data_IF_251550999370
#
_entry.id   IF_251550999370
#
_cell.length_a   1.000
_cell.length_b   1.000
_cell.length_c   1.000
_cell.angle_alpha   90.00
_cell.angle_beta   90.00
_cell.angle_gamma   90.00
#
_symmetry.space_group_name_H-M   'P 1'
#
loop_
_entity.id
_entity.type
_entity.pdbx_description
1 polymer ?
#
# COMPACT_ATOMS: atom_id res chain seq x y z
N UNK A 1 -46.23 -28.06 -13.69
CA UNK A 1 -46.86 -28.66 -12.50
C UNK A 1 -45.51 -29.23 -11.49
N UNK A 2 -44.92 -28.70 -10.78
CA UNK A 2 -44.37 -28.06 -9.77
C UNK A 2 -44.55 -27.22 -8.85
N UNK A 3 -43.98 -27.38 -7.47
CA UNK A 3 -43.25 -28.73 -6.53
C UNK A 3 -44.26 -28.89 -5.35
N UNK A 4 -44.44 -29.81 -4.45
CA UNK A 4 -44.13 -30.05 -2.75
C UNK A 4 -43.85 -30.89 -2.00
N UNK A 5 -42.40 -30.30 -1.61
CA UNK A 5 -42.01 -31.05 -0.48
C UNK A 5 -42.65 -30.95 0.57
N UNK A 6 -43.52 -31.83 1.39
CA UNK A 6 -43.63 -31.45 2.31
C UNK A 6 -42.18 -32.17 3.77
N UNK A 7 -42.01 -31.10 4.66
CA UNK A 7 -41.59 -31.60 5.73
C UNK A 7 -40.87 -30.64 6.44
N UNK A 8 -41.23 -29.65 7.94
CA UNK A 8 -41.96 -30.47 9.43
C UNK A 8 -41.26 -29.37 10.31
N UNK A 9 -42.79 -28.91 10.82
CA UNK A 9 -42.51 -27.88 11.91
C UNK A 9 -42.87 -28.72 12.87
N UNK A 10 -41.92 -28.60 14.59
CA UNK A 10 -42.23 -28.21 15.22
C UNK A 10 -40.97 -27.37 16.01
N UNK A 11 -41.58 -26.09 16.44
CA UNK A 11 -40.91 -25.23 17.65
C UNK A 11 -42.12 -25.29 18.48
N UNK A 12 -41.88 -25.56 20.30
CA UNK A 12 -40.87 -24.88 20.42
C UNK A 12 -40.74 -25.83 22.13
N UNK A 13 -39.66 -25.64 22.80
CA UNK A 13 -39.52 -25.01 24.41
C UNK A 13 -38.30 -24.77 24.85
N UNK A 14 -37.91 -23.54 25.25
CA UNK A 14 -36.97 -23.30 26.60
C UNK A 14 -38.24 -23.36 28.13
N UNK A 15 -37.38 -23.24 28.67
CA UNK A 15 -35.63 -23.52 29.64
C UNK A 15 -35.75 -25.44 30.71
N UNK A 16 -34.20 -25.15 30.97
CA UNK A 16 -34.08 -26.57 31.97
C UNK A 16 -33.06 -26.06 32.53
N UNK A 17 -33.01 -25.24 33.44
CA UNK A 17 -32.37 -24.72 34.47
C UNK A 17 -30.86 -26.22 35.04
N UNK A 18 -29.82 -26.02 35.61
CA UNK A 18 -29.33 -26.11 36.57
C UNK A 18 -28.11 -25.40 36.89
N UNK A 19 -28.06 -24.37 37.65
CA UNK A 19 -26.93 -23.69 39.25
C UNK A 19 -25.80 -23.51 38.59
N UNK A 20 -24.92 -22.88 38.74
CA UNK A 20 -24.11 -22.52 39.83
C UNK A 20 -24.13 -21.07 39.68
N UNK A 21 -24.99 -20.34 40.52
CA UNK A 21 -24.40 -18.99 41.01
C UNK A 21 -23.15 -19.34 42.30
N UNK A 22 -21.81 -18.96 41.70
CA UNK A 22 -21.22 -18.19 43.08
C UNK A 22 -21.38 -16.71 42.57
N UNK A 23 -21.81 -15.94 43.38
CA UNK A 23 -21.57 -14.27 43.50
C UNK A 23 -20.36 -14.53 44.13
N UNK A 24 -19.01 -13.77 44.16
CA UNK A 24 -18.33 -12.45 44.98
C UNK A 24 -17.21 -11.69 44.20
N UNK A 25 -17.25 -10.76 43.44
CA UNK A 25 -16.42 -9.79 43.48
C UNK A 25 -16.06 -8.85 41.95
N UNK A 26 -16.51 -8.23 41.87
CA UNK A 26 -16.39 -6.88 41.44
C UNK A 26 -14.76 -6.96 40.22
N UNK A 27 -14.51 -6.45 39.02
CA UNK A 27 -14.16 -5.97 37.96
C UNK A 27 -14.94 -5.99 37.03
N UNK A 28 -15.60 -4.54 36.32
CA UNK A 28 -16.40 -4.43 35.28
C UNK A 28 -15.13 -4.73 34.41
N UNK A 29 -15.50 -5.17 32.87
CA UNK A 29 -15.00 -5.13 31.94
C UNK A 29 -15.73 -4.39 30.71
N UNK A 30 -15.00 -3.05 30.91
CA UNK A 30 -16.63 -2.51 30.00
C UNK A 30 -15.36 -2.37 28.30
N UNK A 31 -15.84 -3.65 28.09
CA UNK A 31 -15.47 -3.69 26.22
C UNK A 31 -17.04 -2.89 25.84
N UNK A 32 -16.86 -1.55 25.76
CA UNK A 32 -18.13 -1.19 25.57
C UNK A 32 -17.34 -0.03 24.77
N UNK A 33 -16.81 0.51 23.82
CA UNK A 33 -16.86 1.59 22.36
C UNK A 33 -16.89 1.04 21.45
N UNK A 34 -17.84 1.45 20.76
CA UNK A 34 -18.27 2.00 19.49
C UNK A 34 -18.01 0.65 18.53
N UNK A 35 -18.17 -0.01 17.81
CA UNK A 35 -18.27 -0.31 16.35
C UNK A 35 -19.13 0.64 15.44
N UNK A 36 -19.51 1.67 15.72
CA UNK A 36 -20.31 2.43 15.19
C UNK A 36 -20.14 2.52 13.19
N UNK A 37 -20.84 2.43 12.58
CA UNK A 37 -20.83 2.15 11.33
C UNK A 37 -20.27 3.53 10.48
N UNK A 38 -19.28 2.67 9.26
CA UNK A 38 -18.74 3.23 8.06
C UNK A 38 -18.57 2.40 7.44
N UNK A 39 -19.55 1.94 6.21
CA UNK A 39 -19.20 2.33 4.83
C UNK A 39 -17.72 2.96 4.34
N UNK A 40 -16.88 2.32 4.58
CA UNK A 40 -15.65 1.93 4.00
C UNK A 40 -15.38 0.80 3.58
N UNK A 41 -16.21 0.40 2.32
CA UNK A 41 -15.91 -0.51 1.08
C UNK A 41 -14.73 0.75 0.36
N UNK A 42 -13.48 1.38 0.66
CA UNK A 42 -12.88 2.30 0.04
C UNK A 42 -12.85 1.29 -1.19
N UNK A 43 -13.31 1.98 -2.36
CA UNK A 43 -13.00 1.42 -3.61
C UNK A 43 -11.70 0.92 -3.80
N UNK A 44 -11.17 -0.12 -4.55
CA UNK A 44 -9.88 -0.42 -4.78
C UNK A 44 -9.24 0.34 -5.40
N UNK A 45 -8.49 1.40 -5.35
CA UNK A 45 -8.76 2.92 -5.87
C UNK A 45 -6.96 3.31 -5.08
N UNK A 46 -6.15 1.95 -4.02
CA UNK A 46 -5.26 2.43 -3.38
C UNK A 46 -3.98 1.59 -4.10
N UNK A 47 -4.05 1.07 -4.98
CA UNK A 47 -2.49 0.54 -5.97
C UNK A 47 -2.45 1.06 -7.08
N UNK A 48 -2.65 2.08 -7.65
CA UNK A 48 -2.23 2.52 -9.19
C UNK A 48 -2.23 4.09 -8.86
N UNK A 49 -2.53 5.01 -7.95
CA UNK A 49 -2.08 6.21 -7.81
C UNK A 49 -0.88 6.13 -6.86
N UNK A 50 -0.31 5.38 -6.27
CA UNK A 50 1.01 5.08 -5.63
C UNK A 50 1.98 4.32 -6.30
N UNK A 51 1.57 4.00 -7.88
CA UNK A 51 2.31 3.82 -9.46
C UNK A 51 3.06 4.92 -9.19
N UNK A 52 4.48 4.71 -9.61
CA UNK A 52 5.68 5.45 -10.02
C UNK A 52 5.89 4.67 -11.38
N UNK A 53 5.52 6.21 -12.76
CA UNK A 53 5.99 5.93 -13.83
C UNK A 53 7.03 7.01 -14.12
N UNK A 54 7.58 6.95 -15.28
CA UNK A 54 8.62 7.79 -15.98
C UNK A 54 8.28 7.78 -17.64
N UNK A 55 8.94 8.56 -18.13
CA UNK A 55 8.65 8.78 -19.69
C UNK A 55 10.50 8.77 -19.89
N UNK A 56 10.34 8.07 -21.41
CA UNK A 56 11.90 7.84 -21.72
C UNK A 56 11.25 7.42 -23.16
N UNK A 57 11.97 8.40 -24.19
CA UNK A 57 11.86 8.31 -25.33
C UNK A 57 10.88 8.41 -26.38
N UNK A 58 9.49 9.30 -25.61
CA UNK A 58 8.05 9.15 -25.80
C UNK A 58 7.23 8.21 -25.16
N UNK A 59 7.96 6.36 -24.83
CA UNK A 59 7.35 6.14 -24.04
C UNK A 59 6.98 6.02 -22.32
N UNK A 60 5.82 5.59 -22.18
CA UNK A 60 5.35 5.98 -20.21
C UNK A 60 5.84 4.22 -20.34
N UNK A 61 6.65 3.99 -19.24
CA UNK A 61 7.13 3.08 -18.80
C UNK A 61 6.17 3.10 -16.67
N UNK A 62 5.37 2.18 -16.36
CA UNK A 62 5.14 1.67 -15.56
C UNK A 62 5.91 0.79 -14.58
N UNK A 63 6.77 1.24 -13.44
CA UNK A 63 7.76 1.04 -12.45
C UNK A 63 7.23 0.33 -11.39
N UNK A 64 5.79 0.44 -11.23
CA UNK A 64 5.54 -0.25 -9.84
C UNK A 64 5.01 0.79 -8.94
N UNK A 65 4.52 0.39 -7.82
CA UNK A 65 4.25 1.06 -6.75
C UNK A 65 5.26 1.87 -5.96
N UNK A 66 5.52 3.02 -5.19
CA UNK A 66 6.30 3.35 -4.53
C UNK A 66 6.53 2.46 -3.06
N UNK A 67 7.58 1.85 -2.41
CA UNK A 67 8.32 1.34 -1.81
C UNK A 67 8.86 1.50 -0.30
N UNK A 68 9.09 3.07 -0.81
CA UNK A 68 10.17 3.57 0.08
C UNK A 68 9.40 5.05 0.79
N UNK A 69 9.42 5.40 1.48
CA UNK A 69 9.36 7.17 2.21
C UNK A 69 10.88 7.52 2.30
N UNK A 70 11.12 8.48 1.70
CA UNK A 70 12.68 9.35 1.55
C UNK A 70 12.62 10.50 2.40
N UNK A 71 11.31 11.05 3.27
CA UNK A 71 11.27 12.29 3.41
C UNK A 71 10.62 12.23 5.01
N UNK A 72 9.99 10.97 5.08
CA UNK A 72 9.86 10.67 6.22
C UNK A 72 7.97 11.16 6.51
N UNK A 73 7.39 11.38 5.67
CA UNK A 73 6.48 12.31 5.40
C UNK A 73 5.09 11.29 5.91
N UNK A 74 5.23 9.67 5.46
CA UNK A 74 4.41 8.47 5.77
C UNK A 74 3.43 8.32 4.53
N UNK A 75 3.72 8.90 3.28
CA UNK A 75 3.87 8.00 1.93
C UNK A 75 5.27 7.48 1.34
N UNK A 76 4.83 6.34 0.88
CA UNK A 76 6.29 6.01 -0.21
C UNK A 76 6.15 6.54 -1.72
N UNK A 77 7.07 7.18 -1.60
CA UNK A 77 7.84 8.19 -2.87
C UNK A 77 8.69 7.81 -3.41
N UNK A 78 9.18 6.55 -3.30
CA UNK A 78 10.23 5.82 -4.03
C UNK A 78 10.54 4.08 -4.19
N UNK A 79 11.19 3.85 -5.23
CA UNK A 79 11.12 2.69 -5.92
C UNK A 79 12.53 2.27 -6.30
N UNK A 80 12.92 1.38 -5.72
CA UNK A 80 14.50 0.93 -5.33
C UNK A 80 14.15 -0.72 -6.80
N UNK A 81 15.34 -0.77 -7.97
CA UNK A 81 14.77 -1.74 -8.68
C UNK A 81 16.33 -2.19 -8.66
N UNK A 82 16.74 -3.84 -8.30
CA UNK A 82 18.03 -4.07 -8.88
C UNK A 82 18.32 -4.82 -10.11
N UNK A 83 19.21 -4.60 -10.28
CA UNK A 83 19.59 -5.12 -12.11
C UNK A 83 20.73 -5.89 -12.07
N UNK A 84 21.14 -6.64 -13.42
CA UNK A 84 22.65 -7.20 -13.43
C UNK A 84 23.82 -6.44 -12.90
N UNK A 85 23.49 -5.46 -13.16
CA UNK A 85 24.10 -4.02 -13.56
C UNK A 85 24.52 -3.16 -12.15
N UNK A 86 23.69 -3.65 -10.98
CA UNK A 86 23.59 -3.00 -10.19
C UNK A 86 22.15 -2.72 -9.45
N UNK A 87 21.39 -1.79 -8.47
CA UNK A 87 20.66 -1.21 -8.33
C UNK A 87 20.13 0.12 -8.67
N UNK A 88 19.22 0.64 -9.32
CA UNK A 88 18.42 1.98 -9.71
C UNK A 88 17.65 2.37 -8.85
N UNK A 89 17.64 3.57 -7.96
CA UNK A 89 16.31 4.16 -7.30
C UNK A 89 15.99 5.21 -8.40
N UNK A 90 14.67 5.19 -7.91
CA UNK A 90 13.54 6.35 -8.59
C UNK A 90 12.49 7.07 -7.61
N UNK A 91 12.86 8.08 -7.56
CA UNK A 91 12.22 9.15 -6.53
C UNK A 91 11.11 9.98 -6.82
N UNK A 92 9.98 10.33 -6.68
CA UNK A 92 8.92 11.14 -6.88
C UNK A 92 9.16 11.95 -6.05
N UNK A 93 9.21 13.58 -6.02
CA UNK A 93 9.32 14.38 -4.77
C UNK A 93 8.13 14.96 -5.05
N UNK A 94 7.37 15.33 -5.72
CA UNK A 94 5.96 16.32 -5.85
C UNK A 94 4.87 15.53 -5.83
N UNK A 95 4.83 14.28 -5.66
CA UNK A 95 3.74 13.41 -5.26
C UNK A 95 2.76 12.87 -6.19
N UNK A 96 3.35 13.27 -7.54
CA UNK A 96 2.30 13.60 -9.15
C UNK A 96 2.53 12.28 -9.19
N UNK A 97 3.23 11.00 -8.96
CA UNK A 97 3.42 9.94 -9.45
C UNK A 97 4.65 9.74 -10.64
N UNK A 98 4.91 11.11 -11.32
CA UNK A 98 6.14 11.03 -12.26
C UNK A 98 7.52 10.86 -11.15
N UNK A 99 8.65 9.72 -12.06
CA UNK A 99 9.74 10.02 -11.19
C UNK A 99 10.60 11.39 -11.63
N UNK A 100 10.66 11.81 -11.08
CA UNK A 100 11.58 13.43 -10.75
C UNK A 100 13.13 13.27 -11.06
N UNK A 101 13.29 12.02 -9.75
CA UNK A 101 15.44 11.66 -9.84
C UNK A 101 15.25 10.23 -10.27
N UNK A 102 16.60 9.98 -10.68
CA UNK A 102 16.88 8.35 -11.11
C UNK A 102 18.13 8.50 -10.64
N UNK A 103 18.66 7.60 -9.71
CA UNK A 103 19.59 7.26 -9.08
C UNK A 103 20.30 6.22 -9.38
N UNK A 104 21.38 5.74 -10.41
CA UNK A 104 21.74 4.22 -10.43
C UNK A 104 23.23 4.11 -9.90
N UNK A 105 23.48 3.03 -9.14
CA UNK A 105 24.92 2.48 -8.71
C UNK A 105 24.91 0.94 -9.28
N UNK A 106 26.25 1.09 -9.44
CA UNK A 106 26.69 0.05 -10.60
C UNK A 106 27.68 -0.73 -9.35
N UNK A 107 27.49 -2.02 -9.87
CA UNK A 107 27.92 -3.32 -9.06
C UNK A 107 29.64 -2.88 -8.49
N UNK A 108 30.12 -2.32 -9.77
CA UNK A 108 31.41 -2.05 -9.37
C UNK A 108 31.98 -0.54 -8.49
N UNK A 109 30.82 0.10 -7.97
CA UNK A 109 30.86 1.00 -6.81
C UNK A 109 30.58 2.76 -7.81
N UNK A 110 30.47 2.47 -8.82
CA UNK A 110 29.89 3.48 -10.02
C UNK A 110 29.07 4.23 -9.54
N UNK A 111 28.61 5.34 -9.44
CA UNK A 111 27.27 6.05 -9.59
C UNK A 111 26.64 6.96 -10.53
N UNK A 112 25.71 7.07 -10.74
CA UNK A 112 25.30 8.26 -11.85
C UNK A 112 23.72 8.62 -11.25
N UNK A 113 23.34 10.28 -11.81
CA UNK A 113 22.07 10.73 -11.27
C UNK A 113 21.46 11.45 -12.33
N UNK A 114 20.00 11.38 -12.65
CA UNK A 114 19.83 11.92 -13.36
C UNK A 114 18.70 12.77 -12.47
N UNK A 115 17.88 14.38 -13.11
CA UNK A 115 16.58 14.42 -12.83
C UNK A 115 15.83 15.03 -13.69
N UNK A 116 14.52 14.91 -13.75
CA UNK A 116 13.79 15.73 -14.35
C UNK A 116 13.64 16.82 -14.47
N UNK A 117 13.98 17.89 -15.62
CA UNK A 117 13.50 18.81 -15.64
C UNK A 117 12.00 19.42 -16.21
N UNK A 118 10.77 19.32 -14.94
CA UNK A 118 9.42 20.05 -15.70
C UNK A 118 8.88 20.83 -16.41
N UNK A 119 10.21 21.59 -16.59
CA UNK A 119 9.56 22.71 -17.67
C UNK A 119 9.69 21.97 -19.13
N UNK A 120 10.30 21.08 -19.51
CA UNK A 120 11.11 20.83 -20.90
C UNK A 120 10.79 19.15 -20.60
N UNK A 121 10.67 18.39 -19.49
CA UNK A 121 10.32 17.27 -19.71
C UNK A 121 11.85 16.23 -20.36
N UNK A 122 13.17 17.09 -20.06
CA UNK A 122 14.42 16.31 -20.13
C UNK A 122 14.86 15.80 -19.00
N UNK A 123 15.60 14.63 -19.30
CA UNK A 123 16.60 14.55 -18.08
C UNK A 123 17.83 14.73 -17.95
N UNK A 124 18.02 16.03 -16.82
CA UNK A 124 19.22 16.52 -16.81
C UNK A 124 20.04 15.46 -16.12
N UNK A 125 21.51 15.31 -16.58
CA UNK A 125 22.40 14.68 -15.64
C UNK A 125 22.93 15.58 -14.44
N UNK A 126 22.66 15.15 -13.18
CA UNK A 126 23.41 15.70 -11.92
C UNK A 126 24.61 15.67 -11.81
N UNK A 127 24.84 14.22 -11.66
CA UNK A 127 26.37 13.44 -11.46
C UNK A 127 26.66 12.18 -11.74
N UNK A 128 28.32 11.88 -11.35
CA UNK A 128 28.46 10.72 -11.71
C UNK A 128 29.92 10.36 -10.93
N UNK A 129 30.28 9.50 -10.39
CA UNK A 129 31.16 9.27 -9.94
C UNK A 129 31.46 7.76 -9.53
N UNK A 130 32.40 7.29 -8.28
CA UNK A 130 32.63 6.02 -7.68
C UNK A 130 32.30 6.27 -6.40
N UNK A 131 32.06 5.56 -5.46
CA UNK A 131 31.58 4.97 -3.97
C UNK A 131 32.73 4.11 -3.85
N UNK A 132 33.53 4.30 -2.90
CA UNK A 132 34.58 3.35 -2.60
C UNK A 132 35.74 3.84 -1.42
#
# INVERSE_FOLDING_TARGET
>A
MDPMFSDDTPEPDRPGESALFDEVGAAADPRSFESVAALHESPVSDDLDDHLWMHDDGRIWDLGPAEVDTDDDGINDSLTRNGPDGFTVYTDSDRDGQVDKITEIGADGEFRSAVLDPDTGEWISGGSGRIG
#
